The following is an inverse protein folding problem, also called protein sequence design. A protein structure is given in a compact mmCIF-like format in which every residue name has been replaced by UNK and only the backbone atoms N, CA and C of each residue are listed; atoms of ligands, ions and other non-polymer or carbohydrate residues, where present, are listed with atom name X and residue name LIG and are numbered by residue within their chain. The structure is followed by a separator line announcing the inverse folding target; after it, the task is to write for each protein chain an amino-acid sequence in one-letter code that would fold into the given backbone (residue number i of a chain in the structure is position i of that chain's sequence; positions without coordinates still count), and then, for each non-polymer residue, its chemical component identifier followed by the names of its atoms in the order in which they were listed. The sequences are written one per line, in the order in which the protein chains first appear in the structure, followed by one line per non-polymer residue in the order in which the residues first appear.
data_IF_668380227156
#
_entry.id   IF_668380227156
#
_cell.length_a   1.000
_cell.length_b   1.000
_cell.length_c   1.000
_cell.angle_alpha   90.00
_cell.angle_beta   90.00
_cell.angle_gamma   90.00
#
_symmetry.space_group_name_H-M   'P 1'
#
loop_
_entity.id
_entity.type
_entity.pdbx_description
1 polymer ?
#
# COMPACT_ATOMS: atom_id res chain seq x y z
N UNK A 1 11.80 0.77 15.46
CA UNK A 1 11.96 -0.82 15.61
C UNK A 1 10.87 -1.43 14.70
N UNK A 2 11.12 -2.48 13.71
CA UNK A 2 10.65 -3.06 12.88
C UNK A 2 10.84 -3.37 11.45
N UNK A 3 11.66 -2.37 11.08
CA UNK A 3 12.66 -2.53 9.81
C UNK A 3 13.60 -3.65 9.91
N UNK A 4 14.34 -4.57 8.78
CA UNK A 4 13.19 -4.44 7.31
C UNK A 4 12.24 -5.10 7.81
N UNK A 5 11.02 -5.12 6.74
CA UNK A 5 10.01 -5.63 6.62
C UNK A 5 10.17 -6.33 5.40
N UNK A 6 8.97 -7.85 5.45
CA UNK A 6 8.67 -8.26 3.70
C UNK A 6 7.26 -7.65 3.67
N UNK A 7 6.82 -7.44 2.33
CA UNK A 7 5.97 -7.23 2.53
C UNK A 7 4.89 -8.26 1.47
N UNK A 8 3.95 -8.91 1.89
CA UNK A 8 2.74 -9.71 1.63
C UNK A 8 2.02 -8.89 0.65
N UNK A 9 0.84 -9.54 -0.34
CA UNK A 9 0.66 -8.85 -1.07
C UNK A 9 -1.12 -9.74 -0.56
N UNK A 10 -2.48 -9.38 -1.19
CA UNK A 10 -3.63 -9.71 -0.58
C UNK A 10 -3.81 -11.44 -0.60
N UNK A 11 -2.82 -11.88 -1.71
CA UNK A 11 -2.84 -13.40 -1.77
C UNK A 11 -1.55 -13.85 -0.99
N UNK A 12 -1.02 -13.09 0.12
CA UNK A 12 -0.28 -14.41 0.80
C UNK A 12 1.29 -14.32 -0.12
N UNK A 13 1.59 -13.36 -1.13
CA UNK A 13 2.60 -13.47 -1.95
C UNK A 13 3.72 -12.24 -1.70
N UNK A 14 5.07 -13.09 -1.82
CA UNK A 14 6.16 -11.79 -1.94
C UNK A 14 6.68 -11.85 -2.80
N UNK A 15 8.15 -11.19 -3.09
CA UNK A 15 8.98 -11.37 -3.76
C UNK A 15 9.31 -9.92 -4.63
N UNK A 16 9.79 -9.91 -5.65
CA UNK A 16 10.39 -8.73 -6.70
C UNK A 16 8.97 -7.73 -6.50
N UNK A 17 9.62 -6.33 -6.11
CA UNK A 17 8.81 -5.30 -6.44
C UNK A 17 9.47 -4.41 -7.53
N UNK A 18 7.98 -4.37 -8.30
CA UNK A 18 7.85 -3.78 -9.72
C UNK A 18 8.68 -2.63 -9.61
N UNK A 19 9.08 -1.96 -10.54
CA UNK A 19 9.28 -0.26 -10.81
C UNK A 19 8.60 0.60 -10.70
N UNK A 20 8.54 0.93 -8.75
CA UNK A 20 7.63 1.65 -8.37
C UNK A 20 8.39 2.42 -7.55
N UNK A 21 7.97 3.81 -6.99
CA UNK A 21 8.59 4.04 -6.05
C UNK A 21 7.66 4.23 -4.27
N UNK A 22 8.20 4.41 -3.64
CA UNK A 22 7.37 4.43 -2.12
C UNK A 22 6.79 5.61 -2.06
N UNK A 23 5.09 5.77 -1.55
CA UNK A 23 4.93 6.95 -0.88
C UNK A 23 4.96 7.19 -0.02
N UNK A 24 5.09 8.42 1.10
CA UNK A 24 4.65 8.60 2.21
C UNK A 24 3.78 9.64 2.10
N UNK A 25 2.77 9.44 3.17
CA UNK A 25 1.89 9.68 3.72
C UNK A 25 1.44 9.71 5.05
N UNK A 26 0.94 10.91 5.57
CA UNK A 26 0.19 10.48 7.30
C UNK A 26 -0.99 10.33 7.00
N UNK A 27 -1.97 9.38 7.30
CA UNK A 27 -3.45 9.51 7.24
C UNK A 27 -3.82 9.25 8.69
N UNK A 28 -3.24 8.87 9.70
CA UNK A 28 -3.94 8.73 11.36
C UNK A 28 -3.25 10.31 11.73
N UNK A 29 -2.34 10.68 11.27
CA UNK A 29 -1.92 12.03 12.24
C UNK A 29 -0.98 12.28 13.12
N UNK A 30 -0.26 10.83 13.01
CA UNK A 30 0.79 10.37 13.97
C UNK A 30 2.05 11.39 13.63
N UNK A 31 3.38 10.83 15.02
CA UNK A 31 4.70 11.89 14.33
C UNK A 31 5.23 10.52 13.34
N UNK A 32 4.76 9.81 13.01
CA UNK A 32 5.63 8.95 11.77
C UNK A 32 4.90 8.48 10.77
N UNK A 33 4.69 8.88 9.76
CA UNK A 33 4.26 9.07 8.37
C UNK A 33 4.15 7.38 7.72
N UNK A 34 3.06 6.81 7.29
CA UNK A 34 2.81 5.92 6.50
C UNK A 34 3.46 5.66 5.08
N UNK A 35 3.72 4.54 4.73
CA UNK A 35 4.33 4.27 3.44
C UNK A 35 3.91 3.55 2.63
N UNK A 36 3.41 4.14 1.50
CA UNK A 36 2.61 3.10 0.59
C UNK A 36 3.77 2.44 -0.71
N UNK A 37 3.57 1.07 -0.57
CA UNK A 37 4.26 0.53 -1.97
C UNK A 37 3.30 -0.46 -2.36
N UNK A 38 3.89 0.07 -3.77
CA UNK A 38 2.94 -0.86 -4.86
C UNK A 38 3.84 -1.89 -4.62
N UNK A 39 3.04 -3.13 -4.69
CA UNK A 39 3.85 -4.83 -4.44
C UNK A 39 2.92 -5.43 -5.22
N UNK A 40 3.20 -5.90 -6.66
CA UNK A 40 2.55 -6.26 -7.57
C UNK A 40 1.25 -5.78 -8.06
N UNK A 41 -0.10 -6.24 -7.70
CA UNK A 41 -1.06 -5.33 -8.47
C UNK A 41 -1.64 -4.80 -6.99
N UNK A 42 -1.21 -5.15 -5.67
CA UNK A 42 -1.81 -4.43 -4.69
C UNK A 42 -0.92 -3.03 -4.05
N UNK A 43 -1.46 -2.42 -3.71
CA UNK A 43 -1.23 -0.91 -2.91
C UNK A 43 -0.76 -1.62 -1.50
N UNK A 44 0.76 -1.96 -0.97
CA UNK A 44 0.53 -2.52 0.59
C UNK A 44 0.75 -1.24 1.65
N UNK A 45 0.53 -1.07 2.34
CA UNK A 45 0.60 0.37 3.55
C UNK A 45 1.29 -0.48 4.56
N UNK A 46 2.53 0.49 5.07
CA UNK A 46 3.10 0.18 6.35
C UNK A 46 3.28 1.45 7.29
N UNK A 47 2.26 0.90 8.60
CA UNK A 47 2.79 2.16 9.48
C UNK A 47 4.20 2.63 9.55
N UNK A 48 4.89 3.50 10.35
CA UNK A 48 5.96 4.22 10.74
C UNK A 48 6.74 3.28 11.45
N UNK A 49 6.51 1.99 11.89
CA UNK A 49 7.15 1.40 12.69
C UNK A 49 7.31 -0.16 11.61
N UNK A 50 6.37 -0.30 10.79
CA UNK A 50 6.86 -1.45 9.63
C UNK A 50 5.40 -2.38 9.57
N UNK A 51 4.46 -1.99 10.72
CA UNK A 51 3.20 -2.56 10.44
C UNK A 51 2.61 -2.90 9.39
N UNK A 52 2.25 -3.96 8.38
CA UNK A 52 1.40 -4.41 7.24
C UNK A 52 -0.07 -3.51 7.62
N UNK A 53 -0.68 -2.32 7.44
CA UNK A 53 -1.88 -2.11 7.40
C UNK A 53 -3.29 -2.93 6.38
N UNK A 54 -2.47 -3.21 5.39
CA UNK A 54 -3.43 -3.91 4.20
C UNK A 54 -4.14 -5.09 4.51
N UNK A 55 -4.72 -5.45 4.00
CA UNK A 55 -5.01 -6.92 3.84
C UNK A 55 -3.72 -8.36 3.65
N UNK A 56 -3.48 -9.25 4.03
CA UNK A 56 -2.57 -10.37 3.61
C UNK A 56 -3.03 -11.57 4.14
N UNK A 57 -3.59 -12.33 3.12
CA UNK A 57 -3.59 -14.02 3.46
C UNK A 57 -2.13 -14.61 4.15
N UNK A 58 -1.07 -14.02 4.17
CA UNK A 58 -0.24 -14.80 4.84
C UNK A 58 0.16 -14.46 6.25
N UNK A 59 -0.42 -12.82 6.99
CA UNK A 59 -0.76 -12.91 7.85
C UNK A 59 -2.11 -13.34 9.07
N UNK A 60 -3.20 -13.39 7.77
CA UNK A 60 -4.71 -14.07 8.19
C UNK A 60 -5.56 -12.81 8.72
N UNK A 61 -5.25 -11.76 8.56
CA UNK A 61 -5.90 -10.64 8.72
C UNK A 61 -6.82 -9.76 8.22
N UNK A 62 -8.57 -10.34 8.50
CA UNK A 62 -9.13 -10.45 7.88
C UNK A 62 -10.21 -8.79 7.58
N UNK A 63 -9.66 -8.18 8.98
CA UNK A 63 -10.19 -6.91 9.13
C UNK A 63 -9.34 -5.60 8.49
N UNK A 64 -8.49 -5.99 8.06
CA UNK A 64 -7.57 -4.50 7.03
C UNK A 64 -8.59 -4.27 5.50
N UNK A 65 -8.48 -3.62 5.47
CA UNK A 65 -8.37 -2.81 3.68
C UNK A 65 -7.49 -3.28 2.99
N UNK A 66 -8.14 -3.64 1.80
CA UNK A 66 -7.06 -4.14 0.36
C UNK A 66 -7.46 -3.49 -0.73
N UNK A 67 -5.91 -3.33 -1.28
CA UNK A 67 -6.11 -1.87 -2.09
C UNK A 67 -5.75 -2.63 -3.84
N UNK A 68 -6.08 -3.55 -3.71
CA UNK A 68 -6.11 -4.99 -5.14
C UNK A 68 -6.54 -3.89 -6.46
N UNK A 69 -5.71 -4.20 -7.30
CA UNK A 69 -5.75 -3.46 -8.48
C UNK A 69 -6.29 -4.77 -9.82
N UNK A 70 -7.39 -5.18 -9.70
CA UNK A 70 -7.52 -6.32 -10.82
C UNK A 70 -7.44 -5.89 -12.57
N UNK A 71 -6.32 -5.76 -12.63
CA UNK A 71 -5.83 -5.11 -13.85
C UNK A 71 -4.56 -5.70 -14.51
N UNK A 72 -4.54 -6.03 -15.74
CA UNK A 72 -3.56 -6.80 -16.39
C UNK A 72 -2.12 -6.07 -16.57
N UNK A 73 -2.32 -4.36 -16.15
CA UNK A 73 -1.40 -3.54 -16.13
C UNK A 73 -1.38 -2.41 -14.73
N UNK A 74 -1.26 -3.75 -13.77
CA UNK A 74 -1.64 -3.31 -12.28
C UNK A 74 -0.49 -3.31 -12.29
N UNK A 75 0.62 -3.42 -12.33
CA UNK A 75 2.46 -3.60 -12.19
C UNK A 75 2.83 -2.38 -12.74
N UNK A 76 3.92 -1.74 -11.55
CA UNK A 76 4.92 -1.11 -11.93
C UNK A 76 4.56 0.69 -12.01
N UNK A 77 3.38 0.95 -11.24
CA UNK A 77 2.67 2.23 -10.94
C UNK A 77 3.34 2.86 -9.92
N UNK A 78 3.49 3.95 -9.77
CA UNK A 78 3.76 4.98 -8.12
C UNK A 78 2.37 5.24 -7.60
N UNK A 79 1.98 4.87 -6.84
CA UNK A 79 0.30 5.74 -6.32
C UNK A 79 0.73 7.24 -6.00
N UNK A 80 -0.47 7.56 -6.24
CA UNK A 80 -0.66 9.14 -5.73
C UNK A 80 -1.48 8.85 -4.41
N UNK A 81 -0.64 9.89 -3.14
CA UNK A 81 -1.69 10.12 -2.32
C UNK A 81 -1.89 11.16 -2.17
N UNK A 82 -3.41 11.93 -1.52
CA UNK A 82 -3.63 13.16 -1.47
C UNK A 82 -5.21 13.28 -0.84
N UNK A 83 -5.39 14.17 -0.13
CA UNK A 83 -6.73 14.59 -0.03
C UNK A 83 -7.64 15.20 -0.80
N UNK A 84 -8.10 14.86 -1.77
CA UNK A 84 -8.33 15.26 -3.22
C UNK A 84 -9.63 16.57 -3.42
N UNK A 85 -10.57 15.75 -2.26
CA UNK A 85 -12.16 16.61 -2.22
C UNK A 85 -12.24 17.32 -0.48
N UNK A 86 -11.35 17.19 0.20
CA UNK A 86 -11.05 18.16 0.96
C UNK A 86 -11.78 17.83 2.42
N UNK A 87 -12.04 16.70 2.14
CA UNK A 87 -12.75 16.08 3.48
C UNK A 87 -12.41 15.65 4.55
N UNK A 88 -10.76 15.98 4.57
CA UNK A 88 -9.96 15.60 5.73
C UNK A 88 -9.26 13.75 5.36
N UNK A 89 -9.79 13.22 4.52
CA UNK A 89 -9.32 11.68 4.06
C UNK A 89 -8.15 11.84 3.25
N UNK A 90 -7.37 10.45 3.79
CA UNK A 90 -6.24 10.93 2.56
C UNK A 90 -7.22 9.38 0.99
N UNK A 91 -7.04 10.36 0.02
CA UNK A 91 -7.64 9.09 -0.92
C UNK A 91 -6.44 8.53 -1.88
N UNK A 92 -6.47 7.97 -2.03
CA UNK A 92 -5.44 7.04 -2.91
C UNK A 92 -5.31 6.81 -4.60
N UNK A 93 -4.62 7.11 -5.27
CA UNK A 93 -5.22 7.21 -6.83
C UNK A 93 -3.58 6.29 -7.35
N UNK A 94 -4.51 5.18 -8.61
CA UNK A 94 -3.18 4.50 -9.07
C UNK A 94 -3.87 4.37 -10.73
N UNK A 95 -2.69 4.41 -11.47
CA UNK A 95 -2.84 4.57 -12.74
C UNK A 95 -3.11 3.02 -13.27
N UNK A 96 -4.19 2.56 -13.82
CA UNK A 96 -4.59 1.28 -14.47
C UNK A 96 -4.30 1.71 -16.05
N UNK A 97 -3.66 0.96 -17.00
CA UNK A 97 -3.89 0.99 -18.35
C UNK A 97 -4.95 -0.45 -18.82
N UNK A 98 -5.28 0.28 -19.78
CA UNK A 98 -6.01 -1.18 -20.51
C UNK A 98 -5.39 -1.09 -22.09
#
# INVERSE_FOLDING_TARGET
PGWPVTLWDIWGQTGSLFFASPVLANFDGDALPEVYINHRCDTVVLDGSGEQLTYSDALGITERPSMYMSSALCAGTTPAVADIDLDGTLEVVRAAGT
#
